data_IF_126372385171
#
_entry.id   IF_126372385171
#
_cell.length_a   1.000
_cell.length_b   1.000
_cell.length_c   1.000
_cell.angle_alpha   90.00
_cell.angle_beta   90.00
_cell.angle_gamma   90.00
#
_symmetry.space_group_name_H-M   'P 1'
#
loop_
_entity.id
_entity.type
_entity.pdbx_description
1 polymer ?
#
# COMPACT_ATOMS: atom_id res chain seq x y z
N UNK A 1 -21.90 23.82 -2.86
CA UNK A 1 -20.87 23.96 -2.78
C UNK A 1 -19.53 23.75 -2.48
N UNK A 2 -19.16 23.20 -1.42
CA UNK A 2 -18.27 22.36 -1.09
C UNK A 2 -17.72 21.34 -1.34
N UNK A 3 -18.51 20.45 -2.00
CA UNK A 3 -17.98 19.44 -2.74
C UNK A 3 -16.65 18.96 -3.85
N UNK A 4 -17.17 20.26 -4.66
CA UNK A 4 -15.81 20.29 -5.47
C UNK A 4 -14.63 20.66 -5.08
N UNK A 5 -14.81 21.49 -4.35
CA UNK A 5 -13.77 22.07 -3.40
C UNK A 5 -12.92 21.07 -2.74
N UNK A 6 -13.77 19.86 -2.52
CA UNK A 6 -13.45 18.61 -1.61
C UNK A 6 -12.80 17.42 -2.59
N UNK A 7 -13.06 17.65 -3.85
CA UNK A 7 -12.44 16.73 -5.00
C UNK A 7 -11.41 17.42 -5.26
N UNK A 8 -11.09 18.62 -5.02
CA UNK A 8 -9.46 19.19 -5.46
C UNK A 8 -9.19 18.68 -4.16
N UNK A 9 -9.35 18.95 -3.03
CA UNK A 9 -8.17 18.63 -1.78
C UNK A 9 -8.06 17.23 -1.56
N UNK A 10 -9.12 16.23 -2.13
CA UNK A 10 -8.73 14.87 -2.18
C UNK A 10 -7.16 14.99 -3.40
N UNK A 11 -7.98 15.20 -4.78
CA UNK A 11 -6.91 15.15 -5.62
C UNK A 11 -5.49 15.87 -4.93
N UNK A 12 -4.91 16.51 -4.57
CA UNK A 12 -3.42 16.95 -3.77
C UNK A 12 -3.24 16.13 -3.41
N UNK A 13 -4.00 15.43 -1.88
CA UNK A 13 -3.90 14.89 -1.01
C UNK A 13 -3.24 13.46 -1.23
N UNK A 14 -3.76 12.75 -2.72
CA UNK A 14 -3.56 11.96 -3.45
C UNK A 14 -2.42 12.27 -3.92
N UNK A 15 -1.57 13.38 -4.73
CA UNK A 15 -0.53 13.57 -4.96
C UNK A 15 0.64 13.58 -3.98
N UNK A 16 0.27 14.20 -3.29
CA UNK A 16 1.07 14.74 -2.07
C UNK A 16 1.62 13.38 -1.68
N UNK A 17 0.73 12.12 -1.15
CA UNK A 17 0.93 11.04 -0.46
C UNK A 17 1.77 10.15 -1.95
N UNK A 18 1.55 10.45 -3.24
CA UNK A 18 2.00 9.48 -3.97
C UNK A 18 3.97 9.94 -3.98
N UNK A 19 3.93 11.59 -4.43
CA UNK A 19 5.17 12.45 -3.99
C UNK A 19 5.98 11.90 -2.86
N UNK A 20 5.33 11.47 -2.06
CA UNK A 20 6.25 10.85 -0.42
C UNK A 20 6.15 8.95 -0.74
N UNK A 21 5.55 8.77 -1.31
CA UNK A 21 5.82 7.07 -2.26
C UNK A 21 7.13 7.09 -2.93
N UNK A 22 7.01 7.92 -3.67
CA UNK A 22 8.52 8.17 -4.77
C UNK A 22 9.54 8.28 -4.46
N UNK A 23 10.70 7.19 -5.09
CA UNK A 23 11.80 8.12 -4.43
C UNK A 23 11.95 9.84 -4.57
N UNK A 24 12.52 10.22 -3.61
CA UNK A 24 12.72 11.93 -4.07
C UNK A 24 14.37 11.46 -4.17
N UNK A 25 14.63 11.29 -5.58
CA UNK A 25 16.44 11.22 -6.47
C UNK A 25 16.55 11.38 -6.89
N UNK A 26 17.08 12.50 -7.84
CA UNK A 26 18.11 12.92 -8.64
C UNK A 26 19.37 11.70 -8.79
N UNK A 27 19.58 11.24 -9.44
CA UNK A 27 20.89 10.48 -9.78
C UNK A 27 22.02 10.26 -8.55
N UNK A 28 21.97 9.49 -7.35
CA UNK A 28 22.62 9.27 -6.23
C UNK A 28 22.35 8.23 -5.98
N UNK A 29 23.13 7.67 -5.13
CA UNK A 29 23.39 5.92 -4.78
C UNK A 29 22.51 5.16 -4.54
N UNK A 30 22.75 4.11 -5.49
CA UNK A 30 21.65 3.06 -4.73
C UNK A 30 21.42 2.98 -3.26
N UNK A 31 20.34 3.84 -2.75
CA UNK A 31 19.76 3.44 -1.35
C UNK A 31 19.49 1.91 -1.23
N UNK A 32 20.37 1.46 0.22
CA UNK A 32 20.06 -0.10 0.18
C UNK A 32 18.63 -0.24 0.17
N UNK A 33 18.15 -1.07 -0.48
CA UNK A 33 17.15 -1.48 -1.10
C UNK A 33 16.79 -2.50 0.07
N UNK A 34 15.43 -2.13 1.08
CA UNK A 34 15.22 -2.97 1.64
C UNK A 34 13.73 -3.97 0.86
N UNK A 35 14.58 -4.41 -0.35
CA UNK A 35 14.24 -5.10 -1.24
C UNK A 35 14.16 -6.38 -0.73
N UNK A 36 13.24 -6.97 0.46
CA UNK A 36 13.44 -8.31 0.77
C UNK A 36 13.00 -9.10 -0.42
N UNK A 37 14.24 -10.18 -1.16
CA UNK A 37 14.16 -10.78 -2.35
C UNK A 37 12.88 -11.34 -2.72
N UNK A 38 11.95 -11.66 -3.68
CA UNK A 38 10.85 -12.71 -3.96
C UNK A 38 11.42 -13.98 -3.84
N UNK A 39 11.29 -14.80 -2.55
CA UNK A 39 11.65 -16.30 -2.57
C UNK A 39 9.77 -17.21 -2.72
N UNK A 40 10.46 -18.30 -3.52
CA UNK A 40 9.14 -19.06 -3.52
C UNK A 40 8.11 -18.53 -4.02
N UNK A 41 6.52 -19.15 -4.19
CA UNK A 41 5.75 -18.84 -5.49
C UNK A 41 4.55 -17.76 -4.87
N UNK A 42 4.78 -17.69 -3.60
CA UNK A 42 3.81 -16.51 -3.29
C UNK A 42 4.32 -15.92 -1.98
N UNK A 43 3.67 -14.30 -2.05
CA UNK A 43 4.20 -13.62 -0.95
C UNK A 43 3.38 -13.28 0.69
N UNK A 44 3.09 -13.52 1.62
CA UNK A 44 2.25 -13.06 2.46
C UNK A 44 2.81 -12.09 3.28
N UNK A 45 2.31 -10.89 3.84
CA UNK A 45 2.82 -9.92 4.82
C UNK A 45 1.93 -9.87 5.94
N UNK A 46 2.21 -10.13 7.04
CA UNK A 46 1.47 -9.90 8.34
C UNK A 46 1.65 -8.60 9.17
N UNK A 47 0.66 -7.87 9.28
CA UNK A 47 0.24 -7.08 9.61
C UNK A 47 -0.52 -6.93 11.25
N UNK A 48 -0.65 -6.10 11.88
CA UNK A 48 -1.41 -6.16 13.33
C UNK A 48 -0.34 -5.49 14.47
N UNK A 49 -1.11 -4.93 15.16
CA UNK A 49 0.12 -4.22 16.82
C UNK A 49 1.09 -4.85 17.39
N UNK A 50 1.92 -4.56 17.77
CA UNK A 50 2.65 -4.97 18.75
C UNK A 50 2.05 -5.78 19.65
N UNK A 51 2.29 -6.99 20.20
CA UNK A 51 1.93 -7.93 21.36
C UNK A 51 0.39 -8.57 20.70
N UNK A 52 -0.45 -8.92 19.60
CA UNK A 52 -1.51 -9.64 19.03
C UNK A 52 -1.05 -11.05 18.91
N UNK A 53 0.22 -11.35 19.19
CA UNK A 53 0.84 -12.45 18.51
C UNK A 53 1.36 -12.83 17.08
N UNK A 54 1.81 -12.10 16.38
CA UNK A 54 2.34 -12.53 15.16
C UNK A 54 3.15 -12.84 15.01
N UNK A 55 4.21 -12.70 15.96
CA UNK A 55 5.68 -13.37 15.99
C UNK A 55 5.50 -14.95 16.60
N UNK A 56 4.53 -15.41 17.20
CA UNK A 56 4.02 -16.32 18.03
C UNK A 56 3.19 -17.61 16.29
N UNK A 57 2.32 -16.39 15.97
CA UNK A 57 2.40 -16.83 14.49
C UNK A 57 3.37 -17.50 13.24
N UNK A 58 4.00 -16.52 13.33
CA UNK A 58 5.16 -16.90 12.26
C UNK A 58 6.05 -17.76 12.58
N UNK A 59 6.41 -18.25 13.87
CA UNK A 59 7.32 -19.16 14.53
C UNK A 59 6.23 -20.17 14.39
N UNK A 60 5.23 -20.67 15.03
CA UNK A 60 4.45 -21.89 14.90
C UNK A 60 4.34 -22.26 13.10
N UNK A 61 3.74 -21.51 12.12
CA UNK A 61 3.77 -21.63 11.28
C UNK A 61 5.36 -22.15 10.19
N UNK A 62 6.09 -21.70 10.32
CA UNK A 62 7.28 -21.91 9.49
C UNK A 62 8.20 -23.10 10.14
N UNK A 63 8.41 -23.68 11.20
CA UNK A 63 8.37 -25.36 11.91
C UNK A 63 10.35 -25.03 11.79
N UNK A 64 10.79 -23.97 11.68
CA UNK A 64 12.22 -23.35 12.00
C UNK A 64 12.25 -22.32 12.81
N UNK A 65 12.96 -22.44 14.05
CA UNK A 65 13.43 -21.90 15.25
C UNK A 65 13.71 -20.88 14.28
N UNK A 66 13.15 -19.19 14.32
CA UNK A 66 13.24 -18.32 13.57
C UNK A 66 15.32 -18.22 13.58
N UNK A 67 15.27 -18.44 12.37
CA UNK A 67 16.84 -18.52 12.48
C UNK A 67 16.66 -16.90 11.73
N UNK A 68 17.25 -16.55 12.70
CA UNK A 68 17.66 -15.40 12.28
C UNK A 68 18.74 -15.21 11.17
N UNK A 69 18.35 -15.04 10.10
CA UNK A 69 18.61 -15.13 9.01
C UNK A 69 19.48 -13.69 8.91
N UNK A 70 21.13 -14.40 9.45
CA UNK A 70 22.32 -13.87 9.48
C UNK A 70 22.69 -13.13 8.29
N UNK A 71 21.96 -12.58 7.79
CA UNK A 71 22.49 -11.41 6.47
C UNK A 71 22.87 -10.15 6.61
N UNK A 72 24.33 -10.33 7.34
CA UNK A 72 24.82 -9.15 8.11
C UNK A 72 25.26 -7.83 7.57
N UNK A 73 23.31 -7.35 6.64
CA UNK A 73 23.36 -5.90 6.03
C UNK A 73 21.89 -5.98 6.56
N UNK A 74 21.19 -6.35 7.27
CA UNK A 74 19.62 -6.28 7.19
C UNK A 74 19.58 -5.56 8.69
N UNK A 75 19.84 -4.04 8.79
CA UNK A 75 19.10 -3.02 9.42
C UNK A 75 17.43 -2.95 9.49
N UNK A 76 17.08 -3.72 10.98
CA UNK A 76 15.73 -3.80 11.23
C UNK A 76 14.46 -4.19 10.10
N UNK A 77 13.90 -5.48 10.63
CA UNK A 77 12.91 -5.82 11.06
C UNK A 77 12.11 -6.61 10.22
N UNK A 78 12.18 -7.43 8.82
CA UNK A 78 11.35 -8.03 8.63
C UNK A 78 11.66 -9.51 8.67
N UNK A 79 10.82 -10.85 9.66
CA UNK A 79 11.10 -12.02 10.14
C UNK A 79 10.71 -12.66 8.58
N UNK A 80 12.02 -13.24 7.55
CA UNK A 80 11.08 -14.23 6.13
C UNK A 80 11.38 -15.55 6.95
N UNK A 81 9.31 -15.62 6.59
CA UNK A 81 9.53 -16.99 6.68
C UNK A 81 9.52 -17.58 5.72
N UNK A 82 9.42 -19.20 5.66
CA UNK A 82 8.83 -19.69 4.30
C UNK A 82 8.52 -21.19 4.59
N UNK A 83 7.01 -21.32 4.32
CA UNK A 83 6.04 -22.19 4.50
C UNK A 83 6.07 -23.20 3.13
N UNK A 84 5.80 -24.56 3.46
CA UNK A 84 5.18 -25.38 1.93
C UNK A 84 4.04 -25.55 2.28
N UNK A 85 3.24 -25.21 1.52
CA UNK A 85 1.69 -25.21 1.56
C UNK A 85 1.22 -26.28 0.11
N UNK A 86 0.77 -27.40 0.13
CA UNK A 86 0.27 -27.88 -1.10
C UNK A 86 1.59 -28.05 -2.22
N UNK A 87 2.84 -28.33 -2.41
CA UNK A 87 3.62 -28.06 -3.12
C UNK A 87 4.30 -26.47 -3.33
N UNK A 88 3.40 -25.57 -2.82
CA UNK A 88 3.73 -24.48 -3.54
C UNK A 88 4.52 -23.14 -1.70
N UNK A 89 6.10 -22.68 -2.32
CA UNK A 89 6.80 -22.01 -1.33
C UNK A 89 5.88 -21.14 -0.96
N UNK A 90 5.64 -20.67 -0.32
CA UNK A 90 5.11 -19.35 0.62
C UNK A 90 5.67 -18.34 1.47
N UNK A 91 6.58 -17.62 0.75
CA UNK A 91 7.07 -16.85 1.96
C UNK A 91 6.16 -15.63 2.95
N UNK A 92 6.10 -15.89 4.46
CA UNK A 92 6.04 -14.65 4.79
C UNK A 92 6.81 -13.95 5.31
N UNK A 93 6.03 -12.75 5.73
CA UNK A 93 6.74 -11.08 5.91
C UNK A 93 6.38 -10.81 7.43
N UNK A 94 6.93 -10.49 8.36
CA UNK A 94 6.30 -9.60 9.51
C UNK A 94 6.99 -8.24 9.16
N UNK A 95 5.75 -7.13 8.90
CA UNK A 95 5.70 -6.02 9.05
C UNK A 95 5.15 -5.01 9.88
N UNK A 96 6.50 -5.28 11.09
CA UNK A 96 5.94 -4.41 12.30
C UNK A 96 5.88 -2.78 12.00
N UNK A 97 6.92 -2.12 11.13
CA UNK A 97 6.67 -0.74 11.01
C UNK A 97 5.65 -0.21 9.92
N UNK A 98 4.42 -0.56 9.78
CA UNK A 98 3.45 0.27 9.18
C UNK A 98 2.60 0.70 10.09
N UNK A 99 3.08 0.26 11.36
CA UNK A 99 1.85 0.80 12.30
C UNK A 99 2.13 2.51 13.09
N UNK A 100 3.37 2.54 13.53
CA UNK A 100 3.83 3.25 14.20
C UNK A 100 4.53 4.92 13.46
N UNK A 101 4.82 4.55 12.24
CA UNK A 101 5.56 5.93 11.16
C UNK A 101 5.79 5.53 9.97
N UNK A 102 5.30 5.03 9.13
CA UNK A 102 4.48 4.74 8.11
C UNK A 102 4.48 5.76 7.26
N UNK A 103 3.23 7.12 8.09
CA UNK A 103 3.05 7.74 7.58
C UNK A 103 3.77 9.33 8.01
N UNK A 104 4.91 9.30 9.19
CA UNK A 104 5.52 10.18 9.53
C UNK A 104 6.56 10.37 8.49
N UNK A 105 6.94 9.85 7.01
CA UNK A 105 7.87 10.08 6.46
C UNK A 105 9.30 9.79 7.18
N UNK A 106 9.79 8.92 8.47
CA UNK A 106 11.11 9.19 9.06
C UNK A 106 11.34 7.84 8.04
N UNK A 107 12.45 7.84 7.21
CA UNK A 107 13.05 6.90 6.50
C UNK A 107 12.89 5.35 6.09
N UNK A 108 12.49 4.94 7.17
CA UNK A 108 12.44 3.60 7.86
C UNK A 108 10.74 3.11 7.38
N UNK A 109 10.38 3.63 7.24
CA UNK A 109 8.29 3.28 6.87
C UNK A 109 8.59 3.03 5.73
N UNK A 110 9.03 3.63 4.56
CA UNK A 110 8.97 3.57 3.38
C UNK A 110 9.21 2.36 2.78
N UNK A 111 10.36 1.43 3.27
CA UNK A 111 10.70 0.40 3.27
C UNK A 111 9.82 -0.69 3.38
N UNK A 112 9.12 -0.67 4.43
CA UNK A 112 8.32 -1.73 4.92
C UNK A 112 6.73 -1.58 4.22
N UNK A 113 6.66 -0.34 3.62
CA UNK A 113 5.91 -0.04 2.90
C UNK A 113 5.95 -1.31 0.89
N UNK A 114 6.94 -0.62 0.94
CA UNK A 114 7.56 -1.19 -0.38
C UNK A 114 7.10 -2.88 -0.60
N UNK A 115 7.46 -3.33 0.74
CA UNK A 115 7.77 -4.43 0.68
C UNK A 115 5.50 -5.32 0.61
N UNK A 116 5.19 -4.51 1.61
CA UNK A 116 3.82 -4.66 1.96
C UNK A 116 2.89 -4.75 0.29
N UNK A 117 3.97 -3.72 -0.82
CA UNK A 117 2.76 -3.66 -1.70
C UNK A 117 3.16 -4.49 -2.62
N UNK A 118 4.06 -5.47 -2.85
CA UNK A 118 4.55 -6.23 -3.48
C UNK A 118 4.27 -7.96 -2.96
N UNK A 119 3.71 -8.16 -1.81
CA UNK A 119 2.74 -9.31 -1.16
C UNK A 119 1.62 -9.03 -2.22
N UNK A 120 1.58 -10.35 -2.13
CA UNK A 120 -0.17 -11.07 -3.40
C UNK A 120 -1.15 -11.12 -1.96
N UNK A 121 -0.85 -11.21 -0.84
CA UNK A 121 -1.94 -11.32 0.26
C UNK A 121 -1.46 -10.36 1.61
N UNK A 122 -2.23 -9.84 1.67
CA UNK A 122 -2.08 -9.25 3.87
C UNK A 122 -2.77 -9.82 4.71
N UNK A 123 -2.44 -10.40 5.66
CA UNK A 123 -3.19 -11.36 6.95
C UNK A 123 -3.00 -9.90 7.73
N UNK A 124 -4.53 -9.44 8.49
CA UNK A 124 -4.20 -8.85 9.40
C UNK A 124 -4.48 -9.18 10.63
N UNK A 125 -3.72 -9.69 11.65
CA UNK A 125 -4.02 -9.88 12.84
C UNK A 125 -4.76 -8.35 13.97
N UNK A 126 -5.39 -8.69 14.44
CA UNK A 126 -6.17 -8.18 15.84
C UNK A 126 -6.50 -8.77 16.89
N UNK A 127 -6.37 -8.11 18.13
CA UNK A 127 -6.58 -8.08 19.31
C UNK A 127 -8.24 -8.67 19.49
N UNK A 128 -9.01 -9.41 19.73
CA UNK A 128 -10.62 -9.99 19.84
C UNK A 128 -11.42 -8.76 20.82
N UNK A 129 -10.50 -8.00 21.88
CA UNK A 129 -10.87 -7.20 22.86
C UNK A 129 -11.14 -5.77 21.97
N UNK A 130 -10.17 -5.61 21.09
CA UNK A 130 -10.14 -3.91 20.62
C UNK A 130 -10.33 -4.39 19.34
N UNK A 131 -10.68 -5.06 18.55
CA UNK A 131 -10.45 -5.35 17.04
C UNK A 131 -10.84 -4.71 16.12
N UNK A 132 -12.01 -3.72 16.57
CA UNK A 132 -12.36 -2.77 15.29
C UNK A 132 -11.47 -1.76 15.52
N UNK A 133 -11.28 -1.64 16.83
CA UNK A 133 -10.24 0.08 16.47
C UNK A 133 -9.11 -0.16 15.75
N UNK A 134 -8.15 -2.02 16.22
CA UNK A 134 -7.28 -1.96 15.98
C UNK A 134 -7.22 -2.18 13.93
N UNK A 135 -8.65 -2.67 13.46
CA UNK A 135 -8.81 -3.39 12.22
C UNK A 135 -8.63 -1.79 11.73
N UNK A 136 -9.88 -0.72 12.10
CA UNK A 136 -9.99 0.38 11.18
C UNK A 136 -9.03 1.11 10.97
N UNK A 137 -8.27 1.41 12.13
CA UNK A 137 -5.89 2.12 12.37
C UNK A 137 -5.61 1.66 11.38
N UNK A 138 -5.27 0.39 10.97
CA UNK A 138 -4.27 -0.56 10.20
C UNK A 138 -5.01 -0.31 8.78
N UNK A 139 -6.41 -0.24 8.25
CA UNK A 139 -7.12 -0.24 7.24
C UNK A 139 -6.95 1.04 6.62
N UNK A 140 -6.52 2.16 7.82
CA UNK A 140 -7.03 3.74 6.90
C UNK A 140 -5.20 3.62 7.29
N UNK A 141 -4.04 3.67 7.50
CA UNK A 141 -2.56 3.20 7.33
C UNK A 141 -2.26 3.06 6.00
N UNK A 142 -2.90 1.55 5.84
CA UNK A 142 -2.74 0.94 4.31
C UNK A 142 -3.16 1.85 3.32
N UNK A 143 -4.11 2.15 3.84
CA UNK A 143 -5.15 2.97 2.22
C UNK A 143 -4.40 4.87 2.42
N UNK A 144 -3.37 5.02 3.01
CA UNK A 144 -3.01 6.26 3.34
C UNK A 144 -1.70 5.86 2.34
N UNK A 145 -0.90 4.83 2.63
CA UNK A 145 -0.34 4.23 1.53
C UNK A 145 -0.20 3.60 0.18
N UNK A 146 -1.70 4.09 -0.38
CA UNK A 146 -2.14 3.59 -1.64
C UNK A 146 -2.39 1.94 -1.83
N UNK A 147 -2.23 0.71 -0.24
CA UNK A 147 -2.74 -0.14 -0.20
C UNK A 147 -4.06 -0.07 -0.59
N UNK A 148 -5.10 -1.12 -1.13
CA UNK A 148 -6.65 -0.98 -1.34
C UNK A 148 -6.69 -2.63 -0.84
N UNK A 149 -7.13 -2.63 0.40
CA UNK A 149 -7.40 -4.42 0.53
C UNK A 149 -9.02 -4.79 0.28
N UNK A 150 -8.81 -5.49 -0.52
CA UNK A 150 -10.26 -6.80 -0.90
C UNK A 150 -11.21 -5.74 -1.54
N UNK A 151 -9.97 -4.85 -2.95
CA UNK A 151 -10.94 -4.16 -3.75
C UNK A 151 -10.28 -4.78 -5.16
N UNK A 152 -11.15 -4.66 -5.96
CA UNK A 152 -10.94 -4.71 -7.63
C UNK A 152 -10.94 -3.19 -7.89
N UNK A 153 -10.24 -3.35 -9.18
CA UNK A 153 -9.79 -1.63 -9.91
C UNK A 153 -11.00 -1.54 -10.84
N UNK A 154 -11.29 -0.04 -9.98
CA UNK A 154 -13.01 0.62 -10.57
C UNK A 154 -12.39 0.56 -12.24
N UNK A 155 -13.83 0.21 -12.75
CA UNK A 155 -14.00 -0.23 -14.20
C UNK A 155 -13.67 1.80 -14.54
N UNK A 156 -13.28 2.18 -14.92
CA UNK A 156 -12.78 3.20 -15.71
C UNK A 156 -11.88 3.28 -16.69
N UNK A 157 -12.10 3.94 -17.85
CA UNK A 157 -11.40 4.25 -18.65
C UNK A 157 -10.55 5.51 -18.71
N UNK A 158 -9.33 5.71 -19.06
CA UNK A 158 -8.30 6.88 -18.84
C UNK A 158 -7.81 7.07 -20.22
N UNK A 159 -8.11 8.21 -21.01
CA UNK A 159 -6.60 8.16 -22.47
C UNK A 159 -6.51 9.74 -22.51
N UNK A 160 -5.21 9.84 -22.15
CA UNK A 160 -4.78 11.31 -22.08
C UNK A 160 -4.58 11.66 -23.59
N UNK A 161 -5.24 12.75 -24.22
CA UNK A 161 -5.47 13.10 -25.33
C UNK A 161 -4.16 14.57 -25.79
N UNK A 162 -3.95 14.81 -26.97
CA UNK A 162 -3.36 16.13 -26.82
C UNK A 162 -3.87 17.48 -27.51
N UNK A 163 -5.17 17.35 -27.92
CA UNK A 163 -5.86 18.10 -28.25
C UNK A 163 -7.27 17.97 -27.76
N UNK A 164 -8.47 18.86 -27.78
CA UNK A 164 -10.30 18.05 -27.50
C UNK A 164 -10.51 18.39 -26.34
N UNK A 165 -9.87 18.67 -25.38
CA UNK A 165 -10.71 19.51 -24.48
C UNK A 165 -10.82 17.60 -23.44
N UNK A 166 -11.87 18.02 -22.12
CA UNK A 166 -11.98 16.43 -21.77
C UNK A 166 -13.21 15.79 -22.02
N UNK A 167 -13.24 15.22 -22.93
CA UNK A 167 -14.71 14.28 -22.85
C UNK A 167 -15.26 13.15 -22.09
N UNK A 168 -16.22 13.49 -21.55
CA UNK A 168 -16.75 12.55 -20.57
C UNK A 168 -17.66 11.63 -20.49
N UNK A 169 -17.61 10.42 -20.73
CA UNK A 169 -18.72 9.40 -20.81
C UNK A 169 -18.97 8.26 -19.57
N UNK A 170 -20.38 8.77 -18.98
CA UNK A 170 -20.75 6.90 -18.15
C UNK A 170 -21.83 6.64 -18.98
N UNK A 171 -21.44 5.12 -18.28
CA UNK A 171 -22.32 4.16 -18.53
C UNK A 171 -23.64 3.58 -18.15
N UNK A 172 -23.54 3.97 -16.68
CA UNK A 172 -24.35 4.37 -15.85
C UNK A 172 -24.67 5.64 -15.07
N UNK A 173 -25.74 5.51 -14.03
CA UNK A 173 -26.07 6.97 -13.33
C UNK A 173 -24.81 6.96 -12.51
N UNK A 174 -24.30 7.89 -12.58
CA UNK A 174 -23.49 8.57 -11.35
C UNK A 174 -24.25 9.46 -10.34
N UNK A 175 -23.68 8.21 -9.17
CA UNK A 175 -24.75 9.67 -7.69
C UNK A 175 -23.56 9.84 -6.95
N UNK A 176 -22.27 9.85 -7.12
CA UNK A 176 -21.73 10.15 -5.98
C UNK A 176 -20.06 11.32 -6.99
N UNK A 177 -20.32 11.12 -8.36
CA UNK A 177 -19.21 11.73 -9.08
C UNK A 177 -19.94 12.73 -10.14
N UNK A 178 -19.36 13.73 -10.53
CA UNK A 178 -20.49 14.56 -11.78
C UNK A 178 -18.81 14.93 -12.36
N UNK A 179 -19.60 15.57 -14.10
CA UNK A 179 -18.27 16.15 -14.93
C UNK A 179 -17.46 17.04 -14.31
N UNK A 180 -18.32 17.90 -13.40
CA UNK A 180 -17.40 19.12 -12.86
C UNK A 180 -16.52 18.74 -12.20
N UNK A 181 -16.70 17.58 -11.31
CA UNK A 181 -15.72 17.26 -10.47
C UNK A 181 -14.87 16.63 -10.97
N UNK A 182 -14.82 15.09 -12.05
CA UNK A 182 -14.04 14.99 -12.47
C UNK A 182 -13.18 15.85 -12.95
N UNK A 183 -13.97 17.17 -14.28
CA UNK A 183 -12.85 18.25 -15.16
C UNK A 183 -11.89 19.08 -13.84
N UNK A 184 -12.33 19.37 -12.81
CA UNK A 184 -11.40 19.86 -11.61
C UNK A 184 -10.03 19.31 -10.94
N UNK A 185 -10.77 17.19 -11.04
CA UNK A 185 -9.77 16.71 -10.16
C UNK A 185 -8.67 16.62 -11.78
N UNK A 186 -8.73 16.58 -12.52
CA UNK A 186 -7.98 16.29 -13.87
C UNK A 186 -7.07 17.45 -14.02
N UNK A 187 -7.51 18.94 -13.90
CA UNK A 187 -6.97 19.98 -13.80
C UNK A 187 -6.23 20.25 -12.94
N UNK A 188 -6.45 20.11 -11.55
CA UNK A 188 -4.79 19.60 -10.56
C UNK A 188 -4.13 18.29 -10.88
N UNK A 189 -4.29 17.90 -11.44
CA UNK A 189 -3.56 16.76 -12.23
C UNK A 189 -2.57 17.64 -13.62
N UNK A 190 -2.73 19.06 -13.65
CA UNK A 190 -2.61 19.44 -15.48
C UNK A 190 -2.74 18.68 -16.66
N UNK A 191 -3.93 18.11 -16.19
CA UNK A 191 -4.11 17.00 -17.80
C UNK A 191 -5.39 18.31 -17.93
N UNK A 192 -5.34 18.69 -19.33
CA UNK A 192 -6.53 19.34 -19.81
C UNK A 192 -7.10 18.84 -21.30
N UNK A 193 -6.07 17.63 -21.89
CA UNK A 193 -7.20 16.64 -22.34
C UNK A 193 -6.95 15.44 -22.39
N UNK A 194 -8.49 15.13 -22.39
CA UNK A 194 -8.54 13.12 -21.64
C UNK A 194 -10.07 12.88 -21.94
N UNK A 195 -9.79 11.61 -22.47
CA UNK A 195 -11.28 10.84 -22.60
C UNK A 195 -11.34 9.80 -21.07
N UNK A 196 -12.82 10.08 -20.77
CA UNK A 196 -12.57 9.37 -19.49
C UNK A 196 -14.10 9.10 -19.65
#
# INVERSE_FOLDING_TARGET
ATEYHLGVLKAKLAKYRTQLLEPQGKKGEKGEGFDVMKSGDARVALIGFPSVGKSTLLSTLTNTQSVAASYEFTTLTCIPGVIEYKGANIQLLDLPGIIEGASQGKGRGRQVIAVARTADLVIMMVDVTKGEVQKDLLTAELEAVGIRLNKKKPGIYFKQKKVGGIKFNATCTLTKIDEKMVQMILHEYKIFNAEV
#
